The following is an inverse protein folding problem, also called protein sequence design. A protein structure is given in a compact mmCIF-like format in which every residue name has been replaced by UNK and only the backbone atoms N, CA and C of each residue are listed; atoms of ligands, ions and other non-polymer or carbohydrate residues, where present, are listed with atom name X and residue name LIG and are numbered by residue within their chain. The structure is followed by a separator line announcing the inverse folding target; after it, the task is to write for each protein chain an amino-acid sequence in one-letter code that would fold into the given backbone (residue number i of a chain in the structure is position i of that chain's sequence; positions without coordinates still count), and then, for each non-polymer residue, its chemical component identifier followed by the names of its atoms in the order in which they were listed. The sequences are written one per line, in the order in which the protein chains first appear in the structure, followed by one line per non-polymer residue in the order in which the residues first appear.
data_IF_456384681191
#
_entry.id   IF_456384681191
#
_cell.length_a   1.000
_cell.length_b   1.000
_cell.length_c   1.000
_cell.angle_alpha   90.00
_cell.angle_beta   90.00
_cell.angle_gamma   90.00
#
_symmetry.space_group_name_H-M   'P 1'
#
loop_
_entity.id
_entity.type
_entity.pdbx_description
1 polymer ?
#
# COMPACT_ATOMS: atom_id res chain seq x y z
N UNK A 1 -9.93 40.20 21.69
CA UNK A 1 -9.99 38.05 21.83
C UNK A 1 -9.56 37.31 22.19
N UNK A 2 -10.33 36.95 23.43
CA UNK A 2 -9.87 35.86 24.47
C UNK A 2 -8.63 35.04 23.64
N UNK A 3 -7.50 34.83 23.76
CA UNK A 3 -6.67 33.94 23.41
C UNK A 3 -7.27 32.25 22.78
N UNK A 4 -8.02 31.81 24.14
CA UNK A 4 -8.50 30.53 23.66
C UNK A 4 -9.87 30.16 22.41
N UNK A 5 -9.89 31.46 21.96
CA UNK A 5 -10.67 31.50 20.66
C UNK A 5 -9.62 31.22 19.60
N UNK A 6 -8.70 31.64 19.73
CA UNK A 6 -7.66 31.36 18.71
C UNK A 6 -7.11 30.09 18.68
N UNK A 7 -6.90 29.83 19.78
CA UNK A 7 -6.34 28.48 19.74
C UNK A 7 -7.67 27.45 19.45
N UNK A 8 -8.74 27.77 19.86
CA UNK A 8 -9.89 26.63 19.04
C UNK A 8 -9.63 26.36 17.98
N UNK A 9 -9.71 27.43 17.26
CA UNK A 9 -10.20 27.76 16.11
C UNK A 9 -9.03 27.31 15.09
N UNK A 10 -7.77 27.34 15.79
CA UNK A 10 -6.81 26.85 15.17
C UNK A 10 -6.62 25.45 15.04
N UNK A 11 -7.03 24.54 16.12
CA UNK A 11 -7.27 22.97 16.33
C UNK A 11 -8.22 22.88 15.73
N UNK A 12 -9.23 23.25 15.61
CA UNK A 12 -10.55 23.17 14.74
C UNK A 12 -9.88 23.19 12.92
N UNK A 13 -9.53 23.78 12.52
CA UNK A 13 -8.76 23.94 11.57
C UNK A 13 -7.48 23.12 11.13
N UNK A 14 -6.50 22.50 11.82
CA UNK A 14 -6.12 21.35 12.11
C UNK A 14 -6.26 20.30 11.84
N UNK A 15 -7.43 19.74 12.43
CA UNK A 15 -8.76 18.73 13.01
C UNK A 15 -9.24 18.56 11.23
N UNK A 16 -9.63 19.29 10.58
CA UNK A 16 -10.21 19.39 9.69
C UNK A 16 -9.27 18.96 7.93
N UNK A 17 -8.20 19.57 8.36
CA UNK A 17 -6.99 19.30 7.70
C UNK A 17 -6.60 17.46 7.76
N UNK A 18 -6.32 17.47 8.97
CA UNK A 18 -5.92 16.04 9.29
C UNK A 18 -7.39 14.88 8.76
N UNK A 19 -8.32 14.79 8.68
CA UNK A 19 -9.53 14.37 7.82
C UNK A 19 -9.56 14.39 6.60
N UNK A 20 -8.68 15.06 6.14
CA UNK A 20 -9.14 15.42 4.76
C UNK A 20 -7.82 14.83 4.42
N UNK A 21 -6.70 15.04 4.80
CA UNK A 21 -5.94 14.08 4.29
C UNK A 21 -6.03 12.64 4.39
N UNK A 22 -6.23 12.18 5.76
CA UNK A 22 -6.61 10.82 6.11
C UNK A 22 -7.79 10.14 5.17
N UNK A 23 -8.94 11.20 4.69
CA UNK A 23 -9.53 10.50 3.94
C UNK A 23 -9.32 10.23 2.27
N UNK A 24 -8.27 11.51 1.88
CA UNK A 24 -7.41 11.20 0.31
C UNK A 24 -6.79 9.86 0.40
N UNK A 25 -5.62 9.65 1.55
CA UNK A 25 -4.37 8.54 1.93
C UNK A 25 -5.47 7.49 1.66
N UNK A 26 -6.49 7.38 2.37
CA UNK A 26 -7.50 6.26 1.83
C UNK A 26 -7.90 5.98 0.67
N UNK A 27 -8.33 6.53 -0.13
CA UNK A 27 -8.88 6.53 -1.58
C UNK A 27 -7.42 6.18 -1.91
N UNK A 28 -6.16 6.31 -2.14
CA UNK A 28 -5.26 6.47 -2.72
C UNK A 28 -4.87 5.21 -2.14
N UNK A 29 -5.20 4.72 -1.16
CA UNK A 29 -4.78 2.66 -0.71
C UNK A 29 -5.52 1.91 -1.00
N UNK A 30 -6.58 2.63 -0.95
CA UNK A 30 -7.77 1.38 -1.85
C UNK A 30 -7.52 1.34 -3.06
N UNK A 31 -7.15 2.30 -4.11
CA UNK A 31 -6.33 1.74 -5.30
C UNK A 31 -5.09 1.19 -5.51
N UNK A 32 -4.39 1.44 -4.56
CA UNK A 32 -3.01 0.18 -4.57
C UNK A 32 -3.41 -1.01 -4.28
N UNK A 33 -4.28 -0.91 -3.21
CA UNK A 33 -4.42 -2.35 -2.44
C UNK A 33 -5.67 -3.21 -3.42
N UNK A 34 -6.04 -2.16 -4.63
CA UNK A 34 -7.14 -2.94 -5.53
C UNK A 34 -5.88 -3.36 -6.62
N UNK A 35 -5.08 -2.79 -6.90
CA UNK A 35 -3.89 -2.77 -8.38
C UNK A 35 -3.10 -4.37 -7.00
N UNK A 36 -3.02 -4.85 -6.02
CA UNK A 36 -2.05 -5.51 -6.04
C UNK A 36 -2.87 -6.87 -5.63
N UNK A 37 -4.32 -6.56 -5.23
CA UNK A 37 -4.80 -7.59 -5.28
C UNK A 37 -5.03 -8.18 -6.62
N UNK A 38 -5.45 -7.74 -7.70
CA UNK A 38 -5.02 -7.99 -9.26
C UNK A 38 -3.70 -8.27 -9.60
N UNK A 39 -2.80 -7.93 -9.46
CA UNK A 39 -1.30 -8.26 -9.49
C UNK A 39 -0.98 -9.82 -8.70
N UNK A 40 -1.92 -10.11 -7.36
CA UNK A 40 -2.07 -11.34 -7.03
C UNK A 40 -2.70 -12.30 -7.58
N UNK A 41 -4.06 -12.27 -8.01
CA UNK A 41 -4.86 -12.38 -9.06
C UNK A 41 -4.26 -13.05 -9.97
N UNK A 42 -3.10 -12.01 -11.11
CA UNK A 42 -2.65 -12.38 -12.08
C UNK A 42 -1.26 -13.57 -11.97
N UNK A 43 -0.72 -13.56 -10.20
CA UNK A 43 -0.03 -14.12 -10.50
C UNK A 43 -0.03 -15.57 -10.11
N UNK A 44 0.03 -16.66 -11.61
CA UNK A 44 -0.34 -17.95 -12.02
C UNK A 44 0.91 -18.49 -10.91
N UNK A 45 -0.29 -19.49 -9.92
CA UNK A 45 0.55 -20.02 -9.02
C UNK A 45 1.93 -21.14 -9.62
N UNK A 46 1.45 -20.85 -11.00
CA UNK A 46 2.26 -22.39 -11.60
C UNK A 46 3.61 -21.12 -12.12
N UNK A 47 3.73 -20.55 -11.89
CA UNK A 47 4.84 -19.73 -11.95
C UNK A 47 5.63 -20.34 -10.80
N UNK A 48 6.37 -21.52 -10.91
CA UNK A 48 7.26 -22.27 -10.19
C UNK A 48 8.48 -21.18 -9.54
N UNK A 49 8.91 -21.20 -8.64
CA UNK A 49 10.18 -20.01 -8.24
C UNK A 49 11.18 -21.26 -8.88
N UNK A 50 12.47 -19.94 -9.56
CA UNK A 50 13.58 -20.59 -10.12
C UNK A 50 14.30 -21.03 -8.85
N UNK A 51 15.17 -22.65 -9.15
CA UNK A 51 15.52 -23.16 -8.28
C UNK A 51 16.79 -23.39 -8.98
N UNK A 52 17.99 -22.65 -8.38
CA UNK A 52 19.10 -23.10 -8.75
C UNK A 52 19.83 -25.06 -9.14
N UNK A 53 19.76 -25.35 -9.92
CA UNK A 53 20.42 -26.32 -10.22
C UNK A 53 22.12 -26.60 -9.92
N UNK A 54 21.83 -27.72 -8.76
CA UNK A 54 23.54 -28.18 -8.01
C UNK A 54 24.36 -28.78 -9.01
N UNK A 55 24.21 -29.02 -10.72
CA UNK A 55 24.61 -30.19 -11.35
C UNK A 55 25.37 -28.81 -12.34
N UNK A 56 24.48 -27.82 -12.18
CA UNK A 56 24.77 -27.01 -13.63
C UNK A 56 24.92 -25.35 -13.26
N UNK A 57 24.55 -25.21 -11.87
CA UNK A 57 24.75 -23.95 -11.51
C UNK A 57 23.40 -22.68 -12.16
N UNK A 58 23.04 -23.45 -13.20
CA UNK A 58 21.74 -22.31 -13.89
C UNK A 58 20.44 -22.44 -13.04
N UNK A 59 19.94 -21.65 -13.31
CA UNK A 59 18.79 -21.50 -12.36
C UNK A 59 17.46 -22.05 -13.79
N UNK A 60 16.83 -23.44 -12.68
CA UNK A 60 15.66 -23.72 -14.27
C UNK A 60 14.23 -23.39 -13.20
N UNK A 61 12.98 -23.82 -13.52
CA UNK A 61 11.90 -23.45 -13.04
C UNK A 61 11.71 -24.54 -12.32
N UNK A 62 11.33 -24.62 -10.52
CA UNK A 62 11.04 -25.25 -9.84
C UNK A 62 9.85 -25.95 -10.20
N UNK A 63 9.90 -27.39 -10.61
CA UNK A 63 8.59 -28.20 -10.89
C UNK A 63 7.82 -28.10 -9.49
N UNK A 64 6.66 -27.86 -9.53
CA UNK A 64 5.86 -28.24 -8.51
C UNK A 64 5.29 -29.46 -8.17
#
# INVERSE_FOLDING_TARGET
MPPVFIVALGALAAAALVKVLARESRRVNAELAARRRDEAAATDPRRGTLRRDPSTGEYRPGDS
#
